data_IF_463122389801
#
_entry.id   IF_463122389801
#
_cell.length_a   1.000
_cell.length_b   1.000
_cell.length_c   1.000
_cell.angle_alpha   90.00
_cell.angle_beta   90.00
_cell.angle_gamma   90.00
#
_symmetry.space_group_name_H-M   'P 1'
#
loop_
_entity.id
_entity.type
_entity.pdbx_description
1 polymer ?
#
# COMPACT_ATOMS: atom_id res chain seq x y z
N UNK A 1 24.13 -7.98 30.06
CA UNK A 1 22.59 -8.23 30.24
C UNK A 1 21.81 -6.74 29.90
N UNK A 2 22.32 -5.93 30.22
CA UNK A 2 21.20 -4.46 30.37
C UNK A 2 21.46 -4.14 29.17
N UNK A 3 22.91 -3.82 28.48
CA UNK A 3 23.64 -3.29 27.00
C UNK A 3 22.52 -3.87 25.94
N UNK A 4 22.27 -5.49 26.02
CA UNK A 4 21.49 -6.00 25.14
C UNK A 4 19.86 -5.65 25.36
N UNK A 5 19.44 -5.31 26.34
CA UNK A 5 18.06 -5.05 26.87
C UNK A 5 18.19 -3.38 26.13
N UNK A 6 18.93 -2.47 26.57
CA UNK A 6 18.91 -1.24 25.53
C UNK A 6 18.94 -1.54 24.19
N UNK A 7 20.00 -1.90 23.68
CA UNK A 7 19.97 -2.19 22.17
C UNK A 7 18.92 -2.21 21.23
N UNK A 8 18.23 -3.45 22.21
CA UNK A 8 16.78 -4.19 21.72
C UNK A 8 15.40 -3.11 21.59
N UNK A 9 15.21 -2.06 22.76
CA UNK A 9 14.97 -0.70 23.18
C UNK A 9 15.15 -0.12 21.92
N UNK A 10 16.28 0.63 22.00
CA UNK A 10 16.39 1.46 20.48
C UNK A 10 16.19 1.40 19.64
N UNK A 11 15.86 0.17 19.41
CA UNK A 11 15.63 -0.18 17.71
C UNK A 11 13.96 -0.19 17.82
N UNK A 12 13.41 -1.14 18.57
CA UNK A 12 12.20 -1.02 18.30
C UNK A 12 11.36 0.85 18.25
N UNK A 13 11.84 1.78 19.27
CA UNK A 13 11.83 3.16 19.33
C UNK A 13 12.06 3.61 17.74
N UNK A 14 12.80 3.24 16.95
CA UNK A 14 13.68 3.85 15.55
C UNK A 14 12.58 2.71 14.80
N UNK A 15 12.29 1.93 14.81
CA UNK A 15 11.13 1.02 14.16
C UNK A 15 9.98 1.78 13.74
N UNK A 16 9.26 1.72 15.02
CA UNK A 16 8.07 2.77 15.55
C UNK A 16 8.05 3.94 14.69
N UNK A 17 9.22 4.61 14.82
CA UNK A 17 9.18 6.26 14.47
C UNK A 17 9.26 6.19 12.88
N UNK A 18 9.70 5.43 12.11
CA UNK A 18 9.47 5.24 10.69
C UNK A 18 8.60 4.55 9.89
N UNK A 19 7.72 3.79 10.47
CA UNK A 19 6.54 3.27 10.11
C UNK A 19 5.35 4.40 10.97
N UNK A 20 5.56 5.36 12.00
CA UNK A 20 4.96 6.68 12.00
C UNK A 20 5.14 7.13 10.80
N UNK A 21 6.23 7.80 10.41
CA UNK A 21 6.48 8.53 9.32
C UNK A 21 6.27 8.19 7.87
N UNK A 22 6.36 6.72 7.67
CA UNK A 22 5.74 6.02 6.55
C UNK A 22 4.17 6.21 6.52
N UNK A 23 3.08 6.06 7.49
CA UNK A 23 1.73 6.08 7.57
C UNK A 23 1.56 7.47 7.10
N UNK A 24 2.32 8.64 8.15
CA UNK A 24 2.30 10.12 8.01
C UNK A 24 2.13 10.17 6.65
N UNK A 25 3.03 9.74 5.64
CA UNK A 25 3.37 9.87 4.12
C UNK A 25 2.59 9.60 3.00
N UNK A 26 1.71 8.57 3.64
CA UNK A 26 1.01 7.42 2.73
C UNK A 26 -0.16 8.78 2.90
N UNK A 27 -0.57 8.94 4.03
CA UNK A 27 -1.91 9.74 4.59
C UNK A 27 -2.10 10.99 4.15
N UNK A 28 -1.32 11.92 4.09
CA UNK A 28 -0.98 13.25 3.52
C UNK A 28 -0.66 12.96 1.97
N UNK A 29 -0.09 12.25 1.50
CA UNK A 29 -0.13 12.12 -0.24
C UNK A 29 -1.85 11.61 -0.42
N UNK A 30 -2.45 10.68 0.02
CA UNK A 30 -3.83 10.69 -0.04
C UNK A 30 -4.29 12.06 -0.12
N UNK A 31 -4.45 12.58 1.12
CA UNK A 31 -5.17 13.51 1.07
C UNK A 31 -4.97 14.91 0.14
N UNK A 32 -3.50 15.27 -0.50
CA UNK A 32 -3.32 15.55 -1.28
C UNK A 32 -3.69 15.41 -2.73
N UNK A 33 -4.01 14.11 -3.17
CA UNK A 33 -4.91 13.88 -3.98
C UNK A 33 -6.17 13.88 -4.26
N UNK A 34 -6.71 13.60 -3.12
CA UNK A 34 -8.36 13.18 -2.58
C UNK A 34 -8.45 15.11 -3.09
N UNK A 35 -7.83 16.39 -2.57
CA UNK A 35 -7.98 17.85 -2.66
C UNK A 35 -8.06 17.94 -3.91
N UNK A 36 -6.36 17.88 -5.04
CA UNK A 36 -6.26 17.43 -6.19
C UNK A 36 -8.13 17.05 -7.13
N UNK A 37 -8.41 16.36 -6.51
CA UNK A 37 -9.85 15.15 -7.68
C UNK A 37 -10.88 16.90 -7.37
N UNK A 38 -10.80 17.36 -6.07
CA UNK A 38 -12.02 18.30 -5.71
C UNK A 38 -11.51 19.68 -6.77
N UNK A 39 -10.32 19.85 -7.31
CA UNK A 39 -9.94 20.79 -8.23
C UNK A 39 -10.39 20.74 -9.86
N UNK A 40 -10.41 18.94 -9.99
CA UNK A 40 -11.19 18.74 -10.89
C UNK A 40 -12.41 18.62 -11.25
N UNK A 41 -12.33 19.36 -12.38
CA UNK A 41 -13.96 19.93 -12.61
C UNK A 41 -15.01 18.46 -13.14
N UNK A 42 -15.33 17.78 -12.74
CA UNK A 42 -15.54 15.86 -13.34
C UNK A 42 -17.14 15.90 -13.48
N UNK A 43 -17.58 17.01 -13.75
CA UNK A 43 -19.17 17.34 -13.65
C UNK A 43 -19.66 15.74 -15.19
N UNK A 44 -18.77 15.95 -16.33
CA UNK A 44 -19.12 15.03 -16.94
C UNK A 44 -18.55 13.74 -17.66
N UNK A 45 -18.25 12.98 -16.41
CA UNK A 45 -17.52 11.67 -16.33
C UNK A 45 -18.50 11.02 -16.32
N UNK A 46 -19.54 10.55 -17.42
CA UNK A 46 -19.76 9.50 -17.59
C UNK A 46 -19.57 8.28 -17.24
N UNK A 47 -20.47 7.21 -16.24
CA UNK A 47 -19.46 6.13 -15.37
C UNK A 47 -19.55 5.19 -16.69
N UNK A 48 -18.38 4.85 -16.91
CA UNK A 48 -17.78 3.36 -17.79
C UNK A 48 -17.51 2.26 -16.57
N UNK A 49 -18.44 1.35 -16.73
CA UNK A 49 -18.24 0.34 -15.98
C UNK A 49 -17.67 -0.14 -17.12
N UNK A 50 -15.99 -0.45 -16.86
CA UNK A 50 -15.77 -1.52 -17.30
C UNK A 50 -14.98 -2.84 -16.17
N UNK A 51 -15.62 -3.73 -16.58
CA UNK A 51 -15.44 -5.37 -15.76
C UNK A 51 -13.92 -5.66 -15.45
N UNK A 52 -13.51 -4.36 -14.49
CA UNK A 52 -12.30 -5.06 -13.85
C UNK A 52 -11.89 -6.37 -13.39
N UNK A 53 -11.75 -6.96 -13.65
CA UNK A 53 -11.40 -8.50 -13.13
C UNK A 53 -10.53 -8.40 -11.70
N UNK A 54 -10.77 -9.41 -10.66
CA UNK A 54 -10.47 -9.08 -9.62
C UNK A 54 -8.91 -9.90 -9.79
N UNK A 55 -8.86 -10.55 -10.84
CA UNK A 55 -7.26 -11.13 -11.64
C UNK A 55 -6.11 -9.96 -11.78
N UNK A 56 -6.69 -9.00 -12.51
CA UNK A 56 -6.50 -7.88 -13.04
C UNK A 56 -5.94 -6.49 -11.90
N UNK A 57 -6.96 -6.96 -10.55
CA UNK A 57 -5.67 -5.90 -9.71
C UNK A 57 -5.26 -6.60 -8.96
N UNK A 58 -5.61 -8.23 -8.57
CA UNK A 58 -4.56 -9.04 -8.04
C UNK A 58 -2.67 -8.87 -8.63
N UNK A 59 -2.61 -8.89 -9.97
CA UNK A 59 -1.99 -8.53 -10.43
C UNK A 59 -1.04 -7.21 -10.41
N UNK A 60 -2.07 -6.61 -11.24
CA UNK A 60 -1.53 -5.40 -10.38
C UNK A 60 -1.29 -4.80 -9.63
N UNK A 61 -1.45 -5.10 -8.64
CA UNK A 61 -0.70 -4.56 -6.80
C UNK A 61 0.61 -5.78 -6.43
N UNK A 62 0.53 -7.38 -7.37
CA UNK A 62 1.87 -8.08 -6.98
C UNK A 62 2.52 -7.47 -7.85
N UNK A 63 2.44 -6.92 -8.98
CA UNK A 63 3.90 -6.38 -9.80
C UNK A 63 4.01 -5.36 -9.36
N UNK A 64 3.36 -4.58 -9.02
CA UNK A 64 3.81 -2.86 -8.46
C UNK A 64 4.54 -3.49 -7.16
N UNK A 65 4.42 -4.52 -6.32
CA UNK A 65 4.97 -4.63 -4.96
C UNK A 65 6.41 -5.64 -5.57
N UNK A 66 6.24 -6.40 -6.29
CA UNK A 66 7.26 -7.04 -6.57
C UNK A 66 8.56 -6.32 -7.38
N UNK A 67 7.82 -5.24 -7.82
CA UNK A 67 8.74 -4.09 -8.66
C UNK A 67 9.65 -3.09 -7.34
N UNK A 68 8.53 -2.91 -6.68
CA UNK A 68 9.49 -1.91 -5.27
C UNK A 68 10.32 -2.76 -4.34
N UNK A 69 9.93 -4.45 -4.44
CA UNK A 69 11.23 -4.93 -3.43
C UNK A 69 12.43 -4.97 -4.54
N UNK A 70 12.21 -5.36 -5.92
CA UNK A 70 13.42 -5.51 -6.49
C UNK A 70 14.17 -4.31 -6.73
N UNK A 71 12.94 -3.12 -7.04
CA UNK A 71 14.32 -1.88 -7.05
C UNK A 71 14.44 -0.89 -5.75
N UNK A 72 14.42 -1.66 -4.55
CA UNK A 72 15.07 -0.80 -3.39
C UNK A 72 14.03 0.30 -2.75
N UNK A 73 14.51 0.45 -1.53
CA UNK A 73 13.62 1.30 -0.80
C UNK A 73 14.00 2.80 -1.86
N UNK A 74 14.50 3.04 -2.52
CA UNK A 74 14.91 4.16 -3.36
C UNK A 74 13.42 4.81 -4.55
N UNK A 75 13.50 3.41 -4.81
CA UNK A 75 12.04 3.17 -5.77
C UNK A 75 10.82 3.20 -5.32
N UNK A 76 11.28 2.45 -3.93
CA UNK A 76 9.65 1.89 -3.19
C UNK A 76 9.06 3.49 -2.89
N UNK A 77 9.65 4.06 -2.19
CA UNK A 77 8.91 5.28 -2.08
C UNK A 77 7.95 6.13 -2.66
N UNK A 78 8.75 6.64 -4.34
CA UNK A 78 8.38 7.45 -4.95
C UNK A 78 6.66 6.49 -5.88
N UNK A 79 6.94 5.11 -5.92
CA UNK A 79 5.57 4.21 -5.81
C UNK A 79 4.61 4.55 -5.22
N UNK A 80 5.24 4.71 -3.69
CA UNK A 80 3.71 4.46 -2.67
C UNK A 80 3.25 5.80 -2.64
N UNK A 81 4.24 6.51 -2.87
CA UNK A 81 3.85 8.00 -2.86
C UNK A 81 2.74 8.55 -4.16
N UNK A 82 3.25 7.91 -5.57
CA UNK A 82 2.49 7.99 -6.59
C UNK A 82 1.15 7.05 -6.52
N UNK A 83 1.11 6.14 -5.42
CA UNK A 83 -0.28 5.19 -5.39
C UNK A 83 -1.05 5.69 -4.02
N UNK A 84 -0.26 6.22 -3.43
CA UNK A 84 -1.26 7.04 -2.17
C UNK A 84 -2.04 8.05 -2.81
N UNK A 85 -1.16 8.74 -3.91
CA UNK A 85 -1.69 10.28 -4.42
C UNK A 85 -3.04 9.49 -5.53
N UNK A 86 -2.79 8.40 -6.25
CA UNK A 86 -4.01 8.23 -7.05
C UNK A 86 -5.54 7.07 -6.28
N UNK A 87 -5.07 6.83 -5.39
CA UNK A 87 -5.36 6.60 -4.35
C UNK A 87 -6.34 7.88 -3.53
N UNK A 88 -6.50 8.72 -2.89
CA UNK A 88 -7.05 10.10 -2.55
C UNK A 88 -7.41 10.65 -4.01
N UNK A 89 -7.17 10.87 -4.70
CA UNK A 89 -7.70 10.78 -6.50
C UNK A 89 -9.33 9.90 -6.75
N UNK A 90 -8.51 8.92 -6.53
CA UNK A 90 -10.05 7.72 -6.98
C UNK A 90 -11.11 7.81 -6.05
N UNK A 91 -10.46 8.01 -4.67
CA UNK A 91 -12.02 8.63 -3.95
C UNK A 91 -12.65 9.89 -3.45
N UNK A 92 -11.91 11.00 -4.37
CA UNK A 92 -13.01 11.89 -4.64
C UNK A 92 -13.35 11.48 -5.95
N UNK A 93 -13.02 11.00 -7.05
CA UNK A 93 -13.96 10.89 -7.87
C UNK A 93 -14.81 10.01 -8.20
N UNK A 94 -14.79 8.57 -7.02
CA UNK A 94 -15.58 7.63 -6.55
C UNK A 94 -16.79 7.78 -6.02
N UNK A 95 -16.76 9.41 -5.02
CA UNK A 95 -17.75 9.96 -4.39
C UNK A 95 -18.91 10.94 -5.28
N UNK A 96 -18.49 11.09 -6.30
CA UNK A 96 -18.59 12.07 -6.62
C UNK A 96 -19.50 10.90 -8.29
N UNK A 97 -18.93 9.84 -8.41
CA UNK A 97 -19.80 8.58 -9.41
C UNK A 97 -20.30 7.88 -8.66
N UNK A 98 -19.80 6.98 -7.70
CA UNK A 98 -20.36 6.16 -7.17
C UNK A 98 -21.44 6.43 -5.96
N UNK A 99 -20.90 7.56 -5.20
CA UNK A 99 -21.96 8.37 -4.31
C UNK A 99 -21.07 7.43 -2.97
N UNK A 100 -20.95 8.37 -1.80
CA UNK A 100 -19.98 8.56 -0.70
C UNK A 100 -20.11 6.49 0.10
N UNK A 101 -21.65 6.35 0.47
CA UNK A 101 -21.73 5.03 0.79
C UNK A 101 -21.00 3.95 0.33
N UNK A 102 -21.16 4.23 -1.25
CA UNK A 102 -20.43 3.40 -2.02
C UNK A 102 -18.79 2.89 -1.49
N UNK A 103 -18.35 4.31 -1.51
CA UNK A 103 -16.95 4.43 -1.23
C UNK A 103 -16.46 4.09 -0.12
N UNK A 104 -17.52 4.46 0.93
CA UNK A 104 -16.65 4.06 2.70
C UNK A 104 -17.09 2.63 2.50
N UNK A 105 -17.78 1.69 1.83
CA UNK A 105 -17.66 0.65 1.99
C UNK A 105 -16.17 0.41 1.50
N UNK A 106 -16.14 0.47 0.57
CA UNK A 106 -14.35 0.06 -0.28
C UNK A 106 -12.99 0.40 0.62
N UNK A 107 -13.65 1.47 1.04
CA UNK A 107 -12.53 2.37 2.41
C UNK A 107 -12.64 1.14 3.34
N UNK A 108 -13.57 1.17 4.00
CA UNK A 108 -13.50 0.75 5.69
C UNK A 108 -12.89 -0.95 4.93
N UNK A 109 -13.16 -1.58 4.01
CA UNK A 109 -12.61 -2.94 3.88
C UNK A 109 -11.26 -3.41 3.17
N UNK A 110 -11.07 -2.79 2.13
CA UNK A 110 -9.93 -2.55 1.41
C UNK A 110 -8.60 -2.01 1.58
N UNK A 111 -8.70 -0.84 1.69
CA UNK A 111 -7.81 0.52 1.86
C UNK A 111 -7.00 0.09 2.94
N UNK A 112 -7.05 -0.33 4.48
CA UNK A 112 -6.67 -0.82 5.20
C UNK A 112 -5.43 -2.18 5.39
N UNK A 113 -6.24 -2.90 4.05
CA UNK A 113 -4.89 -4.15 3.84
C UNK A 113 -4.18 -3.64 2.75
N UNK A 114 -4.45 -2.98 2.30
CA UNK A 114 -3.10 -2.06 0.65
C UNK A 114 -2.69 -1.39 1.57
N UNK A 115 -3.04 -0.60 2.59
CA UNK A 115 -2.10 0.31 3.42
C UNK A 115 -0.92 -0.46 3.69
N UNK A 116 -1.73 -1.77 4.97
CA UNK A 116 -0.66 -2.84 5.28
C UNK A 116 0.06 -3.41 4.10
N UNK A 117 -0.15 -3.40 3.14
CA UNK A 117 0.49 -4.00 2.20
C UNK A 117 1.87 -3.24 1.82
N UNK A 118 1.59 -1.94 1.39
CA UNK A 118 2.52 -0.91 1.12
C UNK A 118 3.51 -0.69 2.68
N UNK A 119 2.99 -0.61 3.56
CA UNK A 119 4.07 -1.02 5.16
C UNK A 119 4.96 -1.95 4.95
N UNK A 120 4.35 -3.16 4.54
CA UNK A 120 4.89 -4.59 4.24
C UNK A 120 6.18 -4.28 2.85
N UNK A 121 5.76 -4.10 1.76
CA UNK A 121 6.36 -3.69 1.01
C UNK A 121 8.04 -2.86 1.59
N UNK A 122 7.78 -1.30 2.06
CA UNK A 122 8.55 -0.66 2.30
C UNK A 122 9.70 -1.38 3.54
N UNK A 123 8.84 -2.06 4.52
CA UNK A 123 9.70 -2.79 5.23
C UNK A 123 10.90 -3.86 4.77
N UNK A 124 10.37 -4.85 3.64
CA UNK A 124 10.87 -5.52 2.77
C UNK A 124 12.07 -4.78 1.90
N UNK A 125 11.54 -3.92 1.25
CA UNK A 125 12.64 -3.06 0.44
C UNK A 125 14.03 -2.56 1.07
N UNK A 126 13.50 -1.80 2.32
CA UNK A 126 14.79 -1.56 3.49
C UNK A 126 15.66 -2.79 3.63
N UNK A 127 15.01 -4.24 3.77
CA UNK A 127 16.12 -5.16 4.60
C UNK A 127 16.53 -5.74 2.96
N UNK A 128 15.86 -5.84 1.78
CA UNK A 128 16.85 -5.98 0.60
C UNK A 128 17.84 -4.70 0.12
N UNK A 129 17.92 -3.44 0.45
CA UNK A 129 18.77 -2.59 0.84
C UNK A 129 20.21 -3.43 1.49
N UNK A 130 19.57 -3.23 2.43
CA UNK A 130 20.85 -3.61 3.76
C UNK A 130 21.18 -5.22 3.30
N UNK A 131 20.33 -6.00 2.46
CA UNK A 131 21.31 -7.38 1.75
C UNK A 131 21.97 -7.26 0.90
N UNK A 132 21.59 -6.01 0.03
CA UNK A 132 22.80 -5.57 -1.24
C UNK A 132 23.91 -5.10 -0.75
N UNK A 133 23.92 -3.78 0.64
CA UNK A 133 25.12 -3.19 0.98
C UNK A 133 25.80 -4.25 1.77
N UNK A 134 25.19 -5.14 2.76
CA UNK A 134 26.02 -6.04 3.31
C UNK A 134 26.06 -8.06 3.22
N UNK A 135 25.79 -8.09 2.17
CA UNK A 135 25.47 -9.52 1.72
C UNK A 135 25.58 -10.60 2.83
N UNK A 136 24.94 -10.50 3.29
CA UNK A 136 24.31 -11.31 4.80
C UNK A 136 23.25 -12.32 4.49
N UNK A 137 23.45 -13.65 4.01
CA UNK A 137 22.91 -14.93 3.92
C UNK A 137 21.48 -14.74 5.22
N UNK A 138 22.12 -14.67 6.17
CA UNK A 138 20.71 -14.58 7.20
C UNK A 138 19.82 -14.29 6.75
N UNK A 139 19.55 -12.38 5.89
CA UNK A 139 18.54 -11.84 5.38
C UNK A 139 18.01 -12.21 4.67
N UNK A 140 17.92 -13.05 3.66
CA UNK A 140 17.85 -13.44 2.32
C UNK A 140 16.35 -14.81 2.91
N UNK A 141 16.67 -15.64 3.81
CA UNK A 141 15.29 -16.12 4.10
C UNK A 141 13.96 -15.19 4.97
N UNK A 142 14.66 -14.00 5.67
CA UNK A 142 13.94 -13.43 6.13
C UNK A 142 12.98 -12.28 5.07
N UNK A 143 13.93 -12.08 3.87
CA UNK A 143 13.27 -11.16 2.91
C UNK A 143 12.07 -12.66 2.18
N UNK A 144 12.07 -13.70 2.04
CA UNK A 144 11.89 -14.76 1.25
C UNK A 144 10.16 -14.55 1.90
N UNK A 145 10.07 -14.94 3.34
CA UNK A 145 9.15 -15.20 4.52
C UNK A 145 8.24 -14.19 4.39
N UNK A 146 9.17 -12.69 4.74
CA UNK A 146 8.39 -11.45 4.21
C UNK A 146 7.21 -11.20 3.35
N UNK A 147 8.24 -11.48 1.76
CA UNK A 147 7.46 -11.31 0.31
C UNK A 147 6.15 -12.77 0.51
N UNK A 148 6.16 -13.87 0.91
CA UNK A 148 4.98 -14.84 1.10
C UNK A 148 3.88 -14.86 2.36
N UNK A 149 4.40 -13.49 3.14
CA UNK A 149 3.35 -13.06 3.76
C UNK A 149 2.54 -11.58 3.10
N UNK A 150 3.53 -11.18 2.44
CA UNK A 150 2.93 -10.29 1.36
C UNK A 150 2.22 -10.57 0.53
N UNK A 151 2.30 -11.48 -0.43
CA UNK A 151 1.50 -12.14 -1.45
C UNK A 151 -0.04 -12.71 -0.36
N UNK A 152 0.28 -13.49 0.26
CA UNK A 152 -1.48 -13.49 1.40
C UNK A 152 -2.14 -12.70 1.56
N UNK A 153 -1.63 -11.09 1.76
CA UNK A 153 -2.07 -10.03 2.65
C UNK A 153 -2.89 -9.13 1.01
N UNK A 154 -1.89 -9.44 -0.29
CA UNK A 154 -2.50 -9.07 -1.58
C UNK A 154 -3.62 -9.89 -1.96
N UNK A 155 -3.31 -11.38 -1.50
CA UNK A 155 -4.64 -12.34 -1.97
C UNK A 155 -6.08 -12.12 -1.19
N UNK A 156 -5.96 -11.99 0.58
CA UNK A 156 -7.31 -10.90 1.02
C UNK A 156 -7.40 -9.74 0.60
N UNK A 157 -6.57 -9.16 -0.09
CA UNK A 157 -7.29 -7.48 0.04
C UNK A 157 -7.89 -7.95 -1.94
N UNK A 158 -7.75 -8.51 -2.45
CA UNK A 158 -8.13 -8.96 -3.70
C UNK A 158 -9.67 -9.50 -3.85
N UNK A 159 -9.69 -10.65 -2.53
CA UNK A 159 -10.64 -11.50 -2.12
C UNK A 159 -12.00 -10.08 -1.84
N UNK A 160 -11.72 -9.27 -0.57
CA UNK A 160 -12.67 -8.62 0.05
C UNK A 160 -12.84 -7.56 -1.05
N UNK A 161 -11.89 -7.03 -2.22
CA UNK A 161 -12.63 -6.12 -3.15
C UNK A 161 -13.60 -6.75 -3.78
N UNK A 162 -12.99 -7.86 -4.35
CA UNK A 162 -14.50 -8.83 -5.09
C UNK A 162 -15.60 -8.97 -4.48
N UNK A 163 -15.92 -9.14 -3.27
CA UNK A 163 -17.01 -9.29 -2.04
C UNK A 163 -17.54 -7.86 -2.43
N UNK A 164 -16.80 -6.64 -2.33
CA UNK A 164 -17.23 -5.66 -2.28
C UNK A 164 -17.96 -5.33 -3.00
N UNK A 165 -17.64 -5.62 -4.63
CA UNK A 165 -17.81 -4.95 -5.77
C UNK A 165 -19.39 -6.02 -5.97
N UNK A 166 -19.23 -7.19 -5.33
CA UNK A 166 -20.35 -8.48 -5.50
C UNK A 166 -21.89 -8.01 -5.00
N UNK A 167 -21.49 -6.80 -3.54
CA UNK A 167 -22.15 -6.61 -2.95
C UNK A 167 -22.87 -5.32 -3.14
N UNK A 168 -22.22 -4.67 -3.58
CA UNK A 168 -22.57 -3.19 -3.31
C UNK A 168 -22.47 -2.55 -4.61
N UNK A 169 -21.69 -3.56 -6.01
CA UNK A 169 -21.28 -2.77 -6.99
C UNK A 169 -22.59 -3.13 -8.16
#
# INVERSE_FOLDING_TARGET
MESIMLSKSTNKHRVLFITLVDISLIITTIILGYLFGGLLDLDNLAPHQSDISGSTIFFHNLTVSIAIIIFTSIIAYPVIIVNSFFLGLSLNIGIDIFGFLYVLNIMAYHVPIEILGWLLSLNIARKVLDLYKRRKKIQLKQVLKQTLYLAGVYLIAAYIERITFILFG
#
